data_IF_042593951884
#
_entry.id   IF_042593951884
#
_cell.length_a   1.000
_cell.length_b   1.000
_cell.length_c   1.000
_cell.angle_alpha   90.00
_cell.angle_beta   90.00
_cell.angle_gamma   90.00
#
_symmetry.space_group_name_H-M   'P 1'
#
loop_
_entity.id
_entity.type
_entity.pdbx_description
1 polymer ?
#
# COMPACT_ATOMS: atom_id res chain seq x y z
N UNK A 1 -17.37 -15.79 23.83
CA UNK A 1 -18.12 -14.55 24.42
C UNK A 1 -17.63 -13.47 22.90
N UNK A 2 -18.92 -13.40 21.97
CA UNK A 2 -19.13 -12.81 21.01
C UNK A 2 -19.79 -11.21 21.48
N UNK A 3 -19.52 -10.24 21.13
CA UNK A 3 -19.71 -8.84 21.64
C UNK A 3 -20.18 -8.35 20.31
N UNK A 4 -21.31 -8.83 19.97
CA UNK A 4 -22.01 -8.17 18.90
C UNK A 4 -22.17 -6.23 19.31
N UNK A 5 -21.86 -5.12 18.72
CA UNK A 5 -21.56 -3.85 18.41
C UNK A 5 -22.71 -3.67 17.86
N UNK A 6 -24.18 -3.11 18.23
CA UNK A 6 -25.20 -2.54 17.22
C UNK A 6 -24.87 -1.27 16.71
N UNK A 7 -23.97 -0.69 15.69
CA UNK A 7 -23.83 0.47 15.15
C UNK A 7 -25.06 1.21 14.94
N UNK A 8 -26.08 1.68 15.59
CA UNK A 8 -27.22 2.67 15.26
C UNK A 8 -27.05 3.39 16.27
N UNK A 9 -26.31 4.92 15.91
CA UNK A 9 -26.93 6.15 16.71
C UNK A 9 -26.23 7.09 15.72
N UNK A 10 -26.60 7.51 15.00
CA UNK A 10 -26.68 9.00 14.70
C UNK A 10 -27.14 10.18 15.22
N UNK A 11 -25.92 10.35 16.37
CA UNK A 11 -26.01 11.02 17.31
C UNK A 11 -25.86 12.99 16.38
N UNK A 12 -26.31 13.47 16.38
CA UNK A 12 -26.11 15.05 16.26
C UNK A 12 -24.85 15.23 16.95
N UNK A 13 -23.68 15.23 16.38
CA UNK A 13 -22.59 15.76 17.10
C UNK A 13 -22.29 17.61 17.10
N UNK A 14 -23.01 18.07 18.33
CA UNK A 14 -22.68 19.99 17.96
C UNK A 14 -21.42 20.30 18.80
N UNK A 15 -20.01 20.63 18.48
CA UNK A 15 -19.00 20.91 18.74
C UNK A 15 -19.02 22.65 19.32
N UNK A 16 -18.80 22.77 20.09
CA UNK A 16 -18.60 24.26 20.43
C UNK A 16 -17.63 24.42 20.29
N UNK A 17 -17.38 26.23 20.23
CA UNK A 17 -16.35 27.00 19.22
C UNK A 17 -15.24 26.80 19.71
N UNK A 18 -14.62 26.88 20.92
CA UNK A 18 -13.29 26.51 21.88
C UNK A 18 -12.76 25.13 21.18
N UNK A 19 -13.80 24.15 21.21
CA UNK A 19 -12.88 23.09 20.78
C UNK A 19 -12.84 22.84 19.12
N UNK A 20 -13.80 23.42 18.20
CA UNK A 20 -13.25 23.99 17.13
C UNK A 20 -12.08 24.57 16.25
N UNK A 21 -11.95 25.53 17.50
CA UNK A 21 -10.46 26.48 17.94
C UNK A 21 -9.13 25.53 18.03
N UNK A 22 -9.66 24.83 19.34
CA UNK A 22 -8.47 23.63 19.93
C UNK A 22 -8.35 22.94 18.61
N UNK A 23 -9.34 21.87 17.85
CA UNK A 23 -9.02 21.60 16.59
C UNK A 23 -8.01 22.23 15.81
N UNK A 24 -8.24 23.05 15.33
CA UNK A 24 -7.56 24.75 14.21
C UNK A 24 -5.99 24.79 14.75
N UNK A 25 -5.75 24.91 15.86
CA UNK A 25 -4.81 24.67 16.52
C UNK A 25 -3.47 23.86 16.20
N UNK A 26 -4.31 22.35 17.02
CA UNK A 26 -3.56 21.35 16.50
C UNK A 26 -3.09 20.87 15.69
N UNK A 27 -4.29 21.15 14.54
CA UNK A 27 -4.01 20.87 12.72
C UNK A 27 -2.98 21.62 12.73
N UNK A 28 -2.52 22.92 12.79
CA UNK A 28 -1.68 24.06 12.70
C UNK A 28 -0.51 23.87 13.05
N UNK A 29 -0.58 23.07 14.58
CA UNK A 29 0.67 22.93 15.03
C UNK A 29 1.36 21.70 15.00
N UNK A 30 0.18 20.83 14.27
CA UNK A 30 1.02 19.51 13.89
C UNK A 30 2.30 19.47 12.36
N UNK A 31 3.36 19.26 12.87
CA UNK A 31 4.17 18.97 11.58
C UNK A 31 3.14 18.07 10.48
N UNK A 32 3.56 18.84 9.22
CA UNK A 32 2.43 17.78 8.02
C UNK A 32 3.80 16.49 8.54
N UNK A 33 3.29 15.39 8.63
CA UNK A 33 3.79 14.45 8.76
C UNK A 33 3.89 14.34 7.20
N UNK A 34 5.05 14.07 6.94
CA UNK A 34 5.63 13.51 5.75
C UNK A 34 4.82 12.22 5.70
N UNK A 35 3.93 11.78 4.75
CA UNK A 35 3.29 10.81 4.59
C UNK A 35 4.31 10.05 3.60
N UNK A 36 4.82 9.07 4.64
CA UNK A 36 5.79 8.05 4.41
C UNK A 36 6.70 7.46 3.35
N UNK A 37 7.90 7.81 2.58
CA UNK A 37 8.16 7.84 1.28
C UNK A 37 8.28 6.52 0.86
N UNK A 38 7.13 6.24 -0.49
CA UNK A 38 7.49 4.57 -0.54
C UNK A 38 8.61 4.38 -1.15
N UNK A 39 8.76 3.34 -1.04
CA UNK A 39 10.14 2.68 -0.88
C UNK A 39 10.31 2.53 -2.60
N UNK A 40 11.91 2.43 -3.35
CA UNK A 40 12.01 2.55 -4.35
C UNK A 40 11.55 1.05 -4.85
N UNK A 41 10.46 1.20 -6.00
CA UNK A 41 10.38 -0.16 -6.57
C UNK A 41 11.50 -0.04 -8.02
N UNK A 42 12.39 -1.28 -8.21
CA UNK A 42 12.71 -1.79 -9.89
C UNK A 42 12.53 -2.87 -9.91
N UNK A 43 12.30 -2.95 -11.69
CA UNK A 43 12.18 -4.09 -11.92
C UNK A 43 13.61 -5.02 -12.77
N UNK A 44 13.98 -6.01 -12.91
CA UNK A 44 14.89 -6.89 -12.69
C UNK A 44 14.06 -8.06 -14.10
N UNK A 45 14.47 -8.19 -15.74
CA UNK A 45 13.65 -9.51 -16.17
C UNK A 45 15.37 -10.18 -16.08
N UNK A 46 14.90 -11.67 -15.24
CA UNK A 46 15.52 -12.20 -15.66
C UNK A 46 15.38 -13.60 -16.56
N UNK A 47 14.32 -13.82 -17.33
CA UNK A 47 14.10 -14.42 -18.04
C UNK A 47 13.07 -13.69 -19.29
N UNK A 48 12.91 -14.56 -20.39
CA UNK A 48 12.07 -14.19 -21.61
C UNK A 48 10.65 -14.37 -20.47
N UNK A 49 9.68 -13.37 -20.19
CA UNK A 49 8.39 -13.78 -19.64
C UNK A 49 8.44 -13.42 -18.11
N UNK A 50 9.08 -13.33 -17.49
CA UNK A 50 9.61 -13.22 -16.02
C UNK A 50 10.51 -12.19 -15.36
N UNK A 51 9.64 -11.15 -14.40
CA UNK A 51 10.49 -10.44 -13.75
C UNK A 51 10.30 -9.76 -12.44
N UNK A 52 11.27 -9.89 -11.83
CA UNK A 52 11.43 -9.44 -10.39
C UNK A 52 11.43 -8.07 -9.84
N UNK A 53 10.73 -7.90 -8.90
CA UNK A 53 10.68 -6.97 -8.08
C UNK A 53 11.72 -6.65 -7.27
N UNK A 54 12.31 -5.66 -7.01
CA UNK A 54 13.44 -5.41 -5.98
C UNK A 54 12.75 -4.03 -5.18
N UNK A 55 12.08 -4.19 -4.31
CA UNK A 55 10.72 -3.09 -3.16
C UNK A 55 12.08 -2.44 -2.16
N UNK A 56 13.03 -1.75 -2.32
CA UNK A 56 13.84 -0.67 -1.18
C UNK A 56 15.06 -1.57 -0.79
N UNK A 57 15.36 -2.93 -1.78
CA UNK A 57 16.84 -3.76 -1.48
C UNK A 57 16.23 -5.13 -1.09
N UNK A 58 14.72 -5.15 -0.98
CA UNK A 58 14.15 -6.03 -0.85
C UNK A 58 13.33 -7.13 -1.81
N UNK A 59 13.21 -7.96 -2.08
CA UNK A 59 12.36 -9.18 -3.03
C UNK A 59 11.15 -8.79 -2.81
N UNK A 60 10.44 -8.07 -3.52
CA UNK A 60 9.24 -7.80 -3.81
C UNK A 60 8.26 -8.81 -4.27
N UNK A 61 8.33 -9.66 -4.98
CA UNK A 61 7.56 -10.37 -5.42
C UNK A 61 8.01 -10.44 -7.21
N UNK A 62 7.06 -11.12 -8.00
CA UNK A 62 7.57 -11.62 -9.14
C UNK A 62 6.68 -11.51 -10.16
N UNK A 63 6.34 -11.14 -11.55
CA UNK A 63 5.93 -11.16 -12.68
C UNK A 63 6.27 -12.25 -14.09
N UNK A 64 5.05 -13.00 -13.53
CA UNK A 64 5.25 -14.30 -15.26
C UNK A 64 4.34 -14.11 -15.65
N UNK A 65 4.84 -14.19 -17.24
CA UNK A 65 4.46 -14.36 -18.88
C UNK A 65 3.65 -16.16 -18.96
N UNK A 66 2.22 -15.94 -19.01
CA UNK A 66 1.55 -16.96 -18.73
C UNK A 66 0.50 -17.02 -19.92
N UNK A 67 0.42 -17.82 -20.90
CA UNK A 67 -0.62 -18.08 -21.80
C UNK A 67 -1.14 -16.31 -22.35
N UNK A 68 -0.36 -15.88 -22.87
CA UNK A 68 -0.07 -14.07 -23.09
C UNK A 68 -0.85 -13.47 -21.89
N UNK A 69 -1.25 -13.69 -20.70
CA UNK A 69 -1.40 -12.93 -19.74
C UNK A 69 -0.33 -12.92 -18.71
N UNK A 70 -0.08 -11.81 -17.43
CA UNK A 70 1.05 -11.41 -16.55
C UNK A 70 0.25 -11.87 -15.20
N UNK A 71 0.72 -12.84 -14.44
CA UNK A 71 0.44 -13.31 -13.36
C UNK A 71 1.68 -11.88 -12.28
N UNK A 72 0.75 -11.67 -11.60
CA UNK A 72 1.70 -10.93 -10.24
C UNK A 72 1.45 -11.74 -9.05
N UNK A 73 2.74 -12.14 -8.46
CA UNK A 73 3.27 -12.48 -7.50
C UNK A 73 3.78 -12.16 -6.32
N UNK A 74 3.46 -11.88 -5.10
CA UNK A 74 4.29 -11.03 -3.90
C UNK A 74 5.25 -11.53 -3.49
N UNK A 75 6.05 -11.14 -2.23
CA UNK A 75 6.93 -11.65 -1.61
C UNK A 75 6.88 -13.06 -0.82
N UNK A 76 5.63 -13.85 -0.68
CA UNK A 76 5.51 -14.68 -0.47
C UNK A 76 4.91 -15.95 -1.55
N UNK A 77 5.04 -15.20 -2.93
CA UNK A 77 4.69 -16.09 -3.60
C UNK A 77 2.97 -16.41 -4.22
N UNK A 78 2.39 -15.11 -2.96
CA UNK A 78 0.62 -15.45 -3.00
C UNK A 78 0.38 -14.59 -4.82
N UNK A 79 -0.40 -15.13 -5.29
CA UNK A 79 -0.92 -14.47 -6.83
C UNK A 79 -1.42 -13.15 -5.95
N UNK A 80 -1.78 -11.82 -6.68
CA UNK A 80 -1.97 -10.41 -6.16
C UNK A 80 -3.27 -10.33 -7.38
N UNK A 81 -2.83 -10.84 -8.63
CA UNK A 81 -3.43 -10.87 -9.67
C UNK A 81 -3.20 -11.42 -10.76
N UNK A 82 -3.90 -11.41 -11.83
CA UNK A 82 -3.77 -12.00 -13.20
C UNK A 82 -4.20 -11.32 -14.37
N UNK A 83 -3.25 -10.12 -15.22
CA UNK A 83 -3.22 -8.98 -16.26
C UNK A 83 -3.18 -9.32 -17.56
N UNK A 84 -3.81 -8.51 -18.20
CA UNK A 84 -3.67 -8.32 -19.67
C UNK A 84 -2.28 -7.77 -20.24
N UNK A 85 -1.54 -6.77 -19.13
CA UNK A 85 -0.50 -6.50 -19.15
C UNK A 85 0.57 -6.19 -18.12
N UNK A 86 1.71 -6.08 -18.71
CA UNK A 86 3.11 -6.17 -17.95
C UNK A 86 2.80 -5.12 -16.77
N UNK A 87 2.10 -3.69 -17.35
CA UNK A 87 2.24 -2.38 -16.32
C UNK A 87 0.85 -2.58 -15.61
N UNK A 88 0.19 -2.94 -16.14
CA UNK A 88 -1.26 -3.43 -14.87
C UNK A 88 -0.61 -3.96 -13.75
N UNK A 89 0.12 -5.45 -14.00
CA UNK A 89 0.80 -6.33 -13.67
C UNK A 89 1.95 -5.70 -12.18
N UNK A 90 2.75 -4.98 -12.96
CA UNK A 90 3.51 -3.84 -12.17
C UNK A 90 2.94 -3.08 -11.02
N UNK A 91 1.59 -2.43 -11.49
CA UNK A 91 0.80 -1.34 -10.78
C UNK A 91 0.58 -1.82 -9.48
N UNK A 92 -0.51 -3.15 -9.89
CA UNK A 92 -0.78 -3.82 -8.98
C UNK A 92 0.30 -4.73 -7.83
N UNK A 93 1.11 -4.94 -8.02
CA UNK A 93 2.01 -5.74 -7.71
C UNK A 93 2.67 -3.86 -6.18
N UNK A 94 2.93 -3.15 -7.15
CA UNK A 94 3.05 -1.95 -6.43
C UNK A 94 2.55 -1.80 -5.09
N UNK A 95 1.52 -1.41 -5.66
CA UNK A 95 0.45 -1.23 -4.52
C UNK A 95 0.09 -2.00 -3.11
N UNK A 96 0.47 -3.54 -4.27
CA UNK A 96 -0.52 -4.37 -2.67
C UNK A 96 1.09 -4.63 -2.04
N UNK A 97 2.42 -3.93 -2.31
CA UNK A 97 3.68 -4.30 -1.64
C UNK A 97 4.13 -3.23 -0.37
N UNK A 98 3.02 -2.19 -1.15
CA UNK A 98 2.73 -0.66 -0.02
C UNK A 98 1.78 -1.27 0.77
N UNK A 99 0.87 -1.79 0.93
CA UNK A 99 -0.02 -2.34 2.27
C UNK A 99 0.72 -3.59 2.70
N UNK A 100 1.41 -4.33 2.19
CA UNK A 100 1.55 -5.69 2.79
C UNK A 100 3.00 -5.03 3.69
N UNK A 101 3.59 -4.59 3.40
CA UNK A 101 5.21 -3.75 3.59
C UNK A 101 5.41 -2.46 4.40
N UNK A 102 4.41 -2.07 5.41
CA UNK A 102 4.19 -0.89 5.59
C UNK A 102 5.52 -0.59 6.35
N UNK A 103 6.49 -1.18 6.75
CA UNK A 103 7.98 -0.90 7.48
C UNK A 103 9.17 -0.48 6.23
N UNK A 104 8.81 -1.09 5.29
CA UNK A 104 9.94 -1.27 4.07
C UNK A 104 9.53 0.47 3.01
N UNK A 105 8.25 0.91 3.49
CA UNK A 105 8.05 2.25 3.30
C UNK A 105 9.36 3.55 3.62
N UNK A 106 9.92 2.95 4.74
CA UNK A 106 11.21 3.69 5.46
C UNK A 106 12.21 3.48 4.24
N UNK A 107 12.70 4.41 3.89
CA UNK A 107 14.08 4.90 3.55
C UNK A 107 15.25 4.17 4.66
N UNK A 108 15.83 3.59 4.45
CA UNK A 108 17.08 2.92 4.93
C UNK A 108 18.10 4.70 5.08
N UNK A 109 18.51 5.12 6.01
CA UNK A 109 19.45 6.07 6.21
C UNK A 109 20.60 5.61 5.95
#
# INVERSE_FOLDING_TARGET
>A
MSTTVSTDTRAEVTLDTDTVDTIAILEAQAEPHSRPSRAKLSWTQEEDGEWIANYGGYFGGSIDKRDGRYVASDTFGLVVGDFDSLEQAQAQLADQLHVMLPSVIRPVD
#
